data_IF_754389865720
#
_entry.id   IF_754389865720
#
_cell.length_a   1.000
_cell.length_b   1.000
_cell.length_c   1.000
_cell.angle_alpha   90.00
_cell.angle_beta   90.00
_cell.angle_gamma   90.00
#
_symmetry.space_group_name_H-M   'P 1'
#
loop_
_entity.id
_entity.type
_entity.pdbx_description
1 polymer ?
#
# COMPACT_ATOMS: atom_id res chain seq x y z
N UNK A 1 10.73 -93.78 19.99
CA UNK A 1 11.69 -92.54 19.09
C UNK A 1 11.34 -91.13 19.39
N UNK A 2 12.08 -90.58 20.07
CA UNK A 2 11.49 -89.12 20.62
C UNK A 2 13.14 -88.25 19.97
N UNK A 3 12.70 -87.53 19.16
CA UNK A 3 13.09 -86.26 18.76
C UNK A 3 12.85 -85.23 19.85
N UNK A 4 13.87 -84.66 20.35
CA UNK A 4 13.96 -83.36 21.35
C UNK A 4 14.15 -82.36 20.23
N UNK A 5 13.59 -81.49 19.80
CA UNK A 5 13.93 -79.82 19.40
C UNK A 5 14.60 -79.19 20.22
N UNK A 6 15.74 -78.80 20.34
CA UNK A 6 16.46 -77.54 21.30
C UNK A 6 15.93 -76.52 20.27
N UNK A 7 15.22 -75.33 21.11
CA UNK A 7 15.09 -74.19 20.72
C UNK A 7 16.42 -73.28 21.22
N UNK A 8 16.93 -72.14 20.40
CA UNK A 8 17.89 -71.42 20.61
C UNK A 8 17.21 -69.69 21.06
N UNK A 9 17.10 -69.01 22.11
CA UNK A 9 16.82 -67.99 21.63
C UNK A 9 18.25 -66.77 21.72
N UNK A 10 18.19 -65.74 20.66
CA UNK A 10 18.96 -65.10 20.55
C UNK A 10 18.28 -63.69 20.74
N UNK A 11 19.49 -62.98 22.34
CA UNK A 11 18.80 -61.88 22.61
C UNK A 11 20.06 -61.27 21.85
N UNK A 12 19.35 -59.98 21.29
CA UNK A 12 18.90 -59.12 20.53
C UNK A 12 19.51 -57.85 21.78
N UNK A 13 20.59 -57.55 20.84
CA UNK A 13 20.59 -56.04 21.86
C UNK A 13 20.03 -54.63 20.72
N UNK A 14 19.36 -53.91 21.77
CA UNK A 14 18.70 -52.54 21.47
C UNK A 14 19.73 -51.74 21.80
N UNK A 15 20.62 -51.38 20.44
CA UNK A 15 21.03 -49.65 20.67
C UNK A 15 20.21 -48.80 20.28
N UNK A 16 19.90 -48.18 21.11
CA UNK A 16 19.04 -46.54 21.60
C UNK A 16 19.98 -45.81 20.95
N UNK A 17 20.20 -45.61 19.94
CA UNK A 17 21.08 -44.20 19.37
C UNK A 17 20.21 -43.17 20.01
N UNK A 18 20.89 -41.99 20.59
CA UNK A 18 20.30 -40.80 21.35
C UNK A 18 20.72 -40.20 19.68
N UNK A 19 19.94 -39.69 18.95
CA UNK A 19 19.97 -38.83 18.44
C UNK A 19 20.12 -37.25 18.62
N UNK A 20 21.11 -36.77 18.74
CA UNK A 20 21.37 -34.99 19.00
C UNK A 20 20.81 -34.20 18.22
N UNK A 21 19.81 -33.69 18.44
CA UNK A 21 19.12 -32.55 17.51
C UNK A 21 20.48 -31.47 17.50
N UNK A 22 21.20 -30.80 16.43
CA UNK A 22 21.57 -29.67 16.79
C UNK A 22 21.02 -28.37 17.10
N UNK A 23 21.18 -27.50 18.35
CA UNK A 23 20.09 -26.54 18.92
C UNK A 23 20.56 -25.64 17.62
N UNK A 24 19.26 -25.44 16.55
CA UNK A 24 19.31 -24.05 15.98
C UNK A 24 19.79 -22.90 16.78
N UNK A 25 20.91 -22.52 16.23
CA UNK A 25 21.14 -21.07 16.61
C UNK A 25 20.12 -19.86 16.46
N UNK A 26 19.99 -19.04 17.57
CA UNK A 26 18.76 -18.56 16.92
C UNK A 26 19.59 -16.96 16.06
N UNK A 27 19.46 -17.13 15.07
CA UNK A 27 20.38 -16.18 13.80
C UNK A 27 19.46 -14.66 14.25
N UNK A 28 20.07 -14.26 14.97
CA UNK A 28 19.81 -12.29 15.05
C UNK A 28 19.08 -12.28 14.41
N UNK A 29 18.10 -11.59 13.72
CA UNK A 29 17.48 -10.79 12.70
C UNK A 29 18.43 -9.77 12.07
N UNK A 30 18.53 -9.48 10.36
CA UNK A 30 19.70 -9.71 10.09
C UNK A 30 19.66 -8.12 10.09
N UNK A 31 20.43 -6.87 10.16
CA UNK A 31 20.09 -5.71 10.61
C UNK A 31 19.61 -5.53 9.43
N UNK A 32 18.88 -4.08 9.63
CA UNK A 32 17.77 -3.04 8.52
C UNK A 32 19.09 -2.57 7.88
N UNK A 33 19.10 -2.34 6.66
CA UNK A 33 19.63 -2.08 6.07
C UNK A 33 19.43 -0.34 6.46
N UNK A 34 20.91 0.12 6.12
CA UNK A 34 21.02 1.63 6.80
C UNK A 34 20.46 2.45 5.79
N UNK A 35 19.79 3.52 5.66
CA UNK A 35 19.02 4.42 4.83
C UNK A 35 20.72 5.11 4.27
N UNK A 36 20.42 4.59 3.11
CA UNK A 36 21.59 5.51 1.65
C UNK A 36 22.11 6.88 2.86
N UNK A 37 23.34 7.43 2.68
CA UNK A 37 23.29 8.30 2.94
C UNK A 37 22.94 9.85 1.98
N UNK A 38 22.05 10.25 2.51
CA UNK A 38 21.25 11.48 2.05
C UNK A 38 19.79 11.31 1.37
N UNK A 39 19.78 10.25 1.54
CA UNK A 39 17.96 9.41 1.56
C UNK A 39 17.09 10.60 2.19
N UNK A 40 16.36 11.83 2.03
CA UNK A 40 15.36 12.31 2.85
C UNK A 40 14.62 11.58 4.13
N UNK A 41 14.76 11.93 5.11
CA UNK A 41 14.28 11.45 6.27
C UNK A 41 12.24 11.15 5.94
N UNK A 42 11.78 10.12 5.85
CA UNK A 42 10.17 10.30 5.82
C UNK A 42 9.39 10.57 7.28
N UNK A 43 8.28 11.32 6.77
CA UNK A 43 7.57 11.71 7.64
C UNK A 43 6.15 10.91 7.74
N UNK A 44 6.02 10.57 8.95
CA UNK A 44 5.12 9.66 9.50
C UNK A 44 4.03 10.10 10.08
N UNK A 45 2.87 9.43 9.59
CA UNK A 45 1.37 10.35 10.36
C UNK A 45 1.08 8.84 11.13
N UNK A 46 0.14 9.11 12.51
CA UNK A 46 -0.26 8.20 12.69
C UNK A 46 -2.07 8.28 13.20
N UNK A 47 -3.14 8.30 12.48
CA UNK A 47 -4.27 8.83 13.09
C UNK A 47 -5.51 8.58 11.89
N UNK A 48 -6.34 9.72 12.07
CA UNK A 48 -7.32 9.40 10.82
C UNK A 48 -7.40 10.19 9.29
N UNK A 49 -7.46 10.10 8.37
CA UNK A 49 -7.65 10.45 7.29
C UNK A 49 -8.96 10.09 6.30
N UNK A 50 -8.70 11.49 5.64
CA UNK A 50 -10.09 11.34 4.70
C UNK A 50 -9.60 11.91 3.84
N UNK A 51 -10.52 10.80 2.38
CA UNK A 51 -10.25 11.58 1.24
C UNK A 51 -11.87 11.63 0.29
N UNK A 52 -11.07 12.64 -0.68
CA UNK A 52 -12.67 13.00 -1.37
C UNK A 52 -12.61 13.42 -2.93
N UNK A 53 -13.02 13.25 -4.52
CA UNK A 53 -13.28 13.20 -5.54
C UNK A 53 -12.49 14.61 -5.88
N UNK A 54 -12.48 15.89 -5.07
CA UNK A 54 -12.09 16.76 -5.33
C UNK A 54 -11.78 17.18 -4.65
N UNK A 55 -10.22 18.12 -4.34
CA UNK A 55 -9.29 18.92 -3.59
C UNK A 55 -10.54 19.76 -2.90
N UNK A 56 -10.75 19.62 -1.52
CA UNK A 56 -11.60 20.86 -1.25
C UNK A 56 -11.27 22.20 -1.38
N UNK A 57 -11.90 23.21 -1.00
CA UNK A 57 -11.50 24.85 -1.22
C UNK A 57 -10.76 25.16 0.24
N UNK A 58 -9.87 26.09 -0.07
CA UNK A 58 -8.98 26.55 1.50
C UNK A 58 -9.98 26.38 2.43
N UNK A 59 -11.18 27.20 2.09
CA UNK A 59 -11.80 27.74 3.19
C UNK A 59 -12.81 26.83 3.82
N UNK A 60 -12.99 25.84 2.48
CA UNK A 60 -13.89 24.02 3.81
C UNK A 60 -12.75 23.31 4.38
N UNK A 61 -11.53 23.39 3.87
CA UNK A 61 -10.53 22.68 4.86
C UNK A 61 -9.81 23.39 6.00
N UNK A 62 -10.16 25.13 5.83
CA UNK A 62 -9.92 25.38 7.28
C UNK A 62 -10.88 25.60 8.54
N UNK A 63 -12.27 25.36 7.73
CA UNK A 63 -13.65 24.91 8.78
C UNK A 63 -13.07 23.07 9.05
N UNK A 64 -12.94 22.58 8.18
CA UNK A 64 -12.70 21.53 8.41
C UNK A 64 -11.53 20.72 9.64
N UNK A 65 -10.62 21.64 9.73
CA UNK A 65 -9.68 21.32 11.26
C UNK A 65 -10.34 21.05 12.36
N UNK A 66 -11.74 21.33 12.71
CA UNK A 66 -12.71 21.05 13.88
C UNK A 66 -13.02 19.72 14.03
N UNK A 67 -12.69 18.90 12.76
CA UNK A 67 -12.98 17.23 12.64
C UNK A 67 -12.01 16.49 13.27
N UNK A 68 -12.19 14.99 13.35
CA UNK A 68 -11.12 14.34 14.29
C UNK A 68 -10.06 13.95 12.69
N UNK A 69 -10.28 14.20 11.65
CA UNK A 69 -9.19 13.97 11.00
C UNK A 69 -8.04 15.35 10.93
N UNK A 70 -6.77 14.52 10.87
CA UNK A 70 -5.61 15.17 10.08
C UNK A 70 -4.80 15.03 9.26
N UNK A 71 -5.22 13.98 8.11
CA UNK A 71 -4.98 14.10 6.78
C UNK A 71 -5.63 14.03 5.88
N UNK A 72 -5.43 14.23 4.58
CA UNK A 72 -6.44 14.29 2.99
C UNK A 72 -5.69 13.34 2.33
N UNK A 73 -6.56 12.42 1.62
CA UNK A 73 -6.29 11.79 -0.08
C UNK A 73 -6.38 12.95 -0.84
N UNK A 74 -5.50 12.71 -2.01
CA UNK A 74 -5.43 13.88 -2.73
C UNK A 74 -4.89 13.43 -4.25
N UNK A 75 -6.11 13.18 -5.27
CA UNK A 75 -6.25 12.66 -6.21
C UNK A 75 -5.63 13.83 -7.30
N UNK A 76 -3.76 13.27 -7.00
CA UNK A 76 -3.01 14.28 -7.67
C UNK A 76 -2.37 14.12 -9.15
N UNK A 77 -3.03 12.56 -9.75
CA UNK A 77 -2.30 12.48 -11.13
C UNK A 77 -3.25 11.19 -11.78
N UNK A 78 -2.90 11.41 -13.11
CA UNK A 78 -3.51 10.11 -13.93
C UNK A 78 -4.69 10.32 -14.38
N UNK A 79 -4.96 9.09 -15.69
CA UNK A 79 -5.63 9.52 -16.45
C UNK A 79 -6.88 8.81 -15.81
N UNK A 80 -7.25 7.76 -15.18
CA UNK A 80 -8.42 7.31 -14.64
C UNK A 80 -9.07 7.77 -13.11
N UNK A 81 -8.56 9.08 -13.01
CA UNK A 81 -9.58 10.04 -11.87
C UNK A 81 -10.92 9.27 -12.07
N UNK A 82 -11.95 9.60 -11.05
CA UNK A 82 -13.28 9.91 -11.44
C UNK A 82 -13.32 11.49 -11.11
N UNK A 83 -12.81 12.30 -11.08
CA UNK A 83 -12.60 13.85 -11.05
C UNK A 83 -11.21 14.40 -11.89
N UNK A 84 -11.31 14.39 -13.15
CA UNK A 84 -10.30 14.78 -13.69
C UNK A 84 -9.82 15.81 -13.27
N UNK A 85 -10.85 17.45 -13.44
CA UNK A 85 -10.47 18.63 -13.30
C UNK A 85 -10.50 18.90 -11.45
N UNK A 86 -9.66 18.86 -11.16
CA UNK A 86 -8.75 19.35 -9.75
C UNK A 86 -8.27 20.85 -9.40
N UNK A 87 -9.71 21.73 -9.41
CA UNK A 87 -9.60 23.30 -9.92
C UNK A 87 -9.05 24.11 -8.52
N UNK A 88 -9.07 23.75 -6.84
CA UNK A 88 -8.33 23.65 -6.43
C UNK A 88 -6.56 23.51 -5.59
N UNK A 89 -6.54 21.90 -6.43
CA UNK A 89 -5.51 21.39 -6.34
C UNK A 89 -4.57 22.11 -7.22
N UNK A 90 -3.63 22.85 -6.20
CA UNK A 90 -2.84 23.99 -6.99
C UNK A 90 -1.14 23.72 -6.00
N UNK A 91 0.12 24.26 -6.26
CA UNK A 91 1.43 24.18 -5.77
C UNK A 91 0.81 25.21 -4.16
N UNK A 92 0.15 26.19 -4.75
CA UNK A 92 -0.25 27.35 -3.14
C UNK A 92 -0.85 26.43 -2.35
N UNK A 93 -2.34 25.77 -2.48
CA UNK A 93 -3.30 24.90 -2.21
C UNK A 93 -2.21 24.03 -1.32
N UNK A 94 -1.53 23.29 -1.88
CA UNK A 94 -0.46 22.23 -0.86
C UNK A 94 0.28 23.05 -0.29
N UNK A 95 0.48 24.24 -0.33
CA UNK A 95 1.27 24.47 0.57
C UNK A 95 0.60 25.65 1.67
N UNK A 96 -0.59 25.65 1.52
CA UNK A 96 -1.67 26.76 2.52
C UNK A 96 -2.01 25.15 3.49
N UNK A 97 -2.36 24.02 2.70
CA UNK A 97 -2.75 23.07 3.69
C UNK A 97 -1.97 22.38 4.64
N UNK A 98 -0.54 22.15 3.84
CA UNK A 98 0.32 21.98 4.87
C UNK A 98 0.85 23.15 6.12
N UNK A 99 0.75 24.62 6.02
CA UNK A 99 0.94 25.32 7.16
C UNK A 99 -0.48 25.17 7.83
N UNK A 100 -1.81 24.47 7.62
CA UNK A 100 -3.02 24.30 8.19
C UNK A 100 -2.49 22.97 8.97
N UNK A 101 -1.28 22.13 8.96
CA UNK A 101 -1.12 21.11 9.47
C UNK A 101 -2.20 20.44 8.91
N UNK A 102 -2.43 20.16 7.69
CA UNK A 102 -2.73 18.87 7.04
C UNK A 102 -1.71 18.20 6.46
N UNK A 103 -1.72 16.65 6.97
CA UNK A 103 -1.09 15.74 6.33
C UNK A 103 -1.56 15.39 4.84
N UNK A 104 -0.55 14.86 3.86
CA UNK A 104 -1.43 14.79 2.50
C UNK A 104 -0.88 13.19 2.27
N UNK A 105 -1.62 12.87 1.36
CA UNK A 105 -1.83 11.72 1.34
C UNK A 105 -1.63 11.38 -0.65
N UNK A 106 -0.80 11.49 -1.45
CA UNK A 106 -1.01 11.36 -2.41
C UNK A 106 -1.42 10.43 -3.46
N UNK A 107 -2.44 10.32 -3.90
CA UNK A 107 -3.04 9.38 -4.90
C UNK A 107 -3.25 9.18 -6.41
N UNK A 108 -2.37 8.58 -7.21
CA UNK A 108 -2.38 8.66 -8.59
C UNK A 108 -3.10 7.09 -9.52
N UNK A 109 -4.29 7.82 -10.18
CA UNK A 109 -4.91 6.77 -10.55
C UNK A 109 -4.96 6.48 -11.85
N UNK A 110 -3.82 6.19 -12.58
CA UNK A 110 -3.40 5.62 -13.31
C UNK A 110 -3.77 4.78 -14.66
N UNK A 111 -3.52 3.68 -15.03
CA UNK A 111 -3.75 2.63 -15.71
C UNK A 111 -4.46 1.13 -14.57
N UNK A 112 -5.71 0.75 -15.16
CA UNK A 112 -6.49 -0.03 -14.09
C UNK A 112 -5.68 -1.70 -14.40
N UNK A 113 -5.88 -2.53 -13.39
CA UNK A 113 -6.13 -3.92 -14.10
C UNK A 113 -6.87 -4.66 -15.09
N UNK A 114 -6.55 -5.58 -15.87
CA UNK A 114 -7.49 -5.48 -17.44
C UNK A 114 -8.52 -6.37 -16.71
N UNK A 115 -8.85 -6.75 -16.18
CA UNK A 115 -10.47 -7.18 -14.77
C UNK A 115 -10.87 -6.59 -14.56
N UNK A 116 -10.38 -5.23 -14.16
CA UNK A 116 -11.10 -4.17 -13.49
C UNK A 116 -12.72 -4.41 -13.10
N UNK A 117 -13.64 -4.59 -12.32
CA UNK A 117 -14.75 -4.57 -11.74
C UNK A 117 -15.74 -3.68 -12.46
N UNK A 118 -15.02 -2.10 -11.83
CA UNK A 118 -15.58 -1.24 -12.24
C UNK A 118 -15.82 -0.82 -13.62
N UNK A 119 -16.93 -1.09 -14.56
CA UNK A 119 -17.19 -0.32 -15.74
C UNK A 119 -16.33 0.82 -16.15
N UNK A 120 -16.58 1.78 -15.60
CA UNK A 120 -16.13 3.02 -16.28
C UNK A 120 -14.73 3.11 -16.16
N UNK A 121 -14.54 2.02 -15.36
CA UNK A 121 -12.15 1.62 -15.73
C UNK A 121 -11.87 1.19 -16.30
N UNK A 122 -13.00 0.30 -16.98
CA UNK A 122 -12.11 -0.45 -18.23
C UNK A 122 -11.13 -0.12 -19.26
N UNK A 123 -12.01 0.97 -19.80
CA UNK A 123 -11.30 1.83 -20.87
C UNK A 123 -9.47 2.47 -20.32
N UNK A 124 -8.87 2.29 -19.13
CA UNK A 124 -8.02 2.35 -18.92
C UNK A 124 -6.82 1.40 -18.63
N UNK A 125 -7.31 0.22 -19.06
CA UNK A 125 -6.74 -1.05 -18.64
C UNK A 125 -5.18 -0.83 -18.96
N UNK A 126 -4.85 -1.67 -18.06
CA UNK A 126 -3.30 -2.16 -18.61
C UNK A 126 -3.25 -3.01 -19.79
N UNK A 127 -2.40 -2.42 -20.69
CA UNK A 127 -1.84 -2.61 -22.38
C UNK A 127 -0.93 -3.85 -22.13
N UNK A 128 -0.53 -4.61 -23.49
CA UNK A 128 0.12 -5.85 -23.21
C UNK A 128 1.81 -5.88 -23.03
N UNK A 129 2.11 -4.20 -22.78
CA UNK A 129 3.93 -3.86 -22.05
C UNK A 129 3.65 -3.92 -20.55
N UNK A 130 2.64 -4.16 -19.81
CA UNK A 130 2.79 -3.71 -17.90
C UNK A 130 3.96 -3.02 -17.69
N UNK A 131 5.16 -3.94 -17.75
CA UNK A 131 6.37 -3.30 -17.26
C UNK A 131 6.59 -1.98 -17.21
N UNK A 132 7.63 -1.36 -19.08
CA UNK A 132 7.39 -0.20 -19.93
C UNK A 132 6.30 1.01 -18.66
N UNK A 133 5.34 0.31 -19.51
CA UNK A 133 3.84 1.13 -18.80
C UNK A 133 4.31 1.59 -17.58
N UNK A 134 4.01 0.82 -16.32
CA UNK A 134 4.47 0.80 -15.43
C UNK A 134 5.57 1.81 -14.75
N UNK A 135 6.41 1.97 -15.56
CA UNK A 135 7.62 2.82 -15.42
C UNK A 135 7.49 4.01 -15.82
N UNK A 136 6.75 4.18 -17.16
CA UNK A 136 5.92 5.78 -18.00
C UNK A 136 5.24 6.30 -16.84
N UNK A 137 4.54 5.66 -16.36
CA UNK A 137 3.20 6.32 -15.35
C UNK A 137 3.76 6.45 -14.07
N UNK A 138 4.86 5.79 -13.80
CA UNK A 138 5.67 5.80 -12.38
C UNK A 138 6.34 7.81 -12.39
N UNK A 139 7.22 7.47 -13.65
CA UNK A 139 7.57 9.20 -14.32
C UNK A 139 6.58 10.45 -14.45
N UNK A 140 5.49 9.64 -14.98
CA UNK A 140 4.61 11.11 -15.01
C UNK A 140 3.90 11.24 -13.09
N UNK A 141 3.70 10.24 -12.65
CA UNK A 141 3.01 10.38 -11.21
C UNK A 141 4.30 11.09 -10.30
N UNK A 142 5.48 11.29 -10.73
CA UNK A 142 6.34 12.00 -10.06
C UNK A 142 6.83 13.41 -10.51
N UNK A 143 6.32 13.89 -12.01
CA UNK A 143 6.70 14.69 -12.66
C UNK A 143 5.36 15.63 -11.97
N UNK A 144 4.24 15.05 -12.08
CA UNK A 144 2.82 15.52 -11.25
C UNK A 144 3.16 15.94 -10.02
N UNK A 145 4.02 14.89 -9.41
CA UNK A 145 3.92 15.09 -7.61
C UNK A 145 4.39 16.62 -7.42
N UNK A 146 5.93 16.53 -7.98
CA UNK A 146 7.23 18.23 -8.33
C UNK A 146 6.03 18.85 -8.54
N UNK A 147 5.65 19.19 -9.56
CA UNK A 147 5.08 20.08 -10.05
C UNK A 147 4.08 20.76 -8.72
N UNK A 148 3.20 19.80 -8.09
CA UNK A 148 2.29 20.45 -6.67
C UNK A 148 3.18 20.76 -5.60
N UNK A 149 4.74 20.39 -5.45
CA UNK A 149 5.95 20.56 -4.66
C UNK A 149 5.63 19.78 -3.49
N UNK A 150 5.02 18.48 -4.09
CA UNK A 150 5.35 17.23 -2.98
C UNK A 150 6.94 16.97 -3.12
N UNK A 151 7.83 16.83 -2.21
CA UNK A 151 9.12 16.57 -2.30
C UNK A 151 9.79 15.74 -2.34
N UNK A 152 11.16 14.83 -2.77
CA UNK A 152 11.76 13.45 -2.72
C UNK A 152 11.65 13.15 -1.08
N UNK A 153 10.92 12.24 -1.01
CA UNK A 153 10.78 11.08 -0.02
C UNK A 153 8.97 10.95 0.75
N UNK A 154 8.28 11.61 -0.62
CA UNK A 154 7.40 12.11 -0.24
C UNK A 154 6.34 10.28 -0.52
N UNK A 155 5.64 9.76 -0.31
CA UNK A 155 4.90 8.19 -0.66
C UNK A 155 4.00 8.93 -1.79
N UNK A 156 3.98 7.99 -2.87
CA UNK A 156 3.11 7.89 -4.08
C UNK A 156 2.55 7.16 -3.91
N UNK A 157 0.40 7.01 -3.73
CA UNK A 157 -0.06 5.53 -3.97
C UNK A 157 -0.71 5.49 -5.40
N UNK A 158 0.06 4.35 -6.10
CA UNK A 158 -0.91 4.16 -7.00
C UNK A 158 -2.10 3.44 -6.49
N UNK A 159 -3.23 4.23 -7.38
CA UNK A 159 -4.92 3.69 -7.26
C UNK A 159 -5.06 2.46 -8.19
N UNK A 160 -5.36 1.34 -7.67
CA UNK A 160 -6.17 0.24 -8.86
C UNK A 160 -6.79 -0.73 -7.97
N UNK A 161 -8.37 0.05 -8.55
CA UNK A 161 -9.68 -0.36 -8.09
C UNK A 161 -9.97 -2.15 -8.08
N UNK A 162 -10.72 -2.23 -7.43
CA UNK A 162 -11.16 -3.98 -6.99
C UNK A 162 -11.06 -4.36 -8.89
N UNK A 163 -10.58 -5.74 -8.64
CA UNK A 163 -10.95 -6.70 -9.81
C UNK A 163 -10.22 -8.05 -9.47
N UNK A 164 -10.37 -9.06 -10.46
CA UNK A 164 -10.64 -10.47 -10.44
C UNK A 164 -9.84 -11.15 -10.29
N UNK A 165 -9.65 -11.09 -8.49
CA UNK A 165 -8.58 -11.73 -8.81
C UNK A 165 -7.98 -13.31 -8.92
N UNK A 166 -9.01 -13.76 -9.04
CA UNK A 166 -9.10 -15.04 -9.82
C UNK A 166 -8.49 -15.60 -11.05
N UNK A 167 -7.72 -14.07 -11.70
CA UNK A 167 -7.95 -14.20 -13.28
C UNK A 167 -6.27 -14.18 -13.03
N UNK A 168 -5.81 -15.40 -13.70
CA UNK A 168 -4.35 -15.45 -13.27
C UNK A 168 -3.41 -14.80 -14.30
N UNK A 169 -3.95 -14.29 -15.27
CA UNK A 169 -3.40 -13.38 -16.63
C UNK A 169 -3.66 -11.84 -15.93
N UNK A 170 -5.05 -11.66 -15.55
CA UNK A 170 -5.20 -10.26 -14.83
C UNK A 170 -4.31 -9.62 -14.07
N UNK A 171 -4.00 -10.55 -13.29
CA UNK A 171 -3.16 -10.45 -11.90
C UNK A 171 -1.50 -10.63 -11.79
N UNK A 172 -1.18 -11.69 -13.00
CA UNK A 172 0.35 -11.53 -13.53
C UNK A 172 0.98 -9.94 -14.45
N UNK A 173 -0.16 -9.08 -15.21
CA UNK A 173 -0.18 -8.58 -15.76
C UNK A 173 -0.14 -7.23 -14.50
N UNK A 174 -1.34 -6.86 -14.02
CA UNK A 174 -1.21 -6.42 -12.80
C UNK A 174 -0.02 -6.35 -11.70
N UNK A 175 0.58 -7.02 -11.45
CA UNK A 175 1.58 -7.39 -10.86
C UNK A 175 2.95 -7.13 -11.54
N UNK A 176 3.43 -7.19 -12.65
CA UNK A 176 3.92 -6.99 -13.43
C UNK A 176 4.33 -4.92 -13.70
N UNK A 177 3.32 -4.77 -13.94
CA UNK A 177 2.99 -3.01 -13.84
C UNK A 177 3.23 -2.30 -12.70
N UNK A 178 2.63 -2.86 -11.20
CA UNK A 178 2.73 -2.47 -10.11
C UNK A 178 4.35 -2.55 -9.74
N UNK A 179 5.05 -3.81 -10.15
CA UNK A 179 6.37 -3.81 -9.43
C UNK A 179 7.25 -2.86 -10.05
N UNK A 180 7.80 -2.80 -11.79
CA UNK A 180 7.70 -1.58 -12.36
C UNK A 180 7.65 -0.34 -12.26
N UNK A 181 6.57 0.16 -11.96
CA UNK A 181 5.85 0.99 -11.21
C UNK A 181 6.46 1.49 -9.96
N UNK A 182 6.55 0.73 -8.62
CA UNK A 182 7.23 0.63 -7.74
C UNK A 182 9.16 1.10 -7.69
N UNK A 183 9.42 0.19 -8.50
CA UNK A 183 11.19 0.26 -8.53
C UNK A 183 11.35 1.56 -9.09
N UNK A 184 10.41 2.45 -10.54
CA UNK A 184 10.56 3.70 -10.83
C UNK A 184 10.67 4.66 -9.93
N UNK A 185 9.28 4.84 -8.68
CA UNK A 185 8.81 5.41 -8.00
C UNK A 185 10.52 5.68 -6.96
N UNK A 186 10.78 4.60 -6.63
CA UNK A 186 12.06 4.53 -5.79
C UNK A 186 13.75 5.09 -5.95
N UNK A 187 13.25 4.66 -8.01
CA UNK A 187 14.34 5.29 -8.23
C UNK A 187 14.50 7.03 -8.46
N UNK A 188 13.36 7.30 -8.62
CA UNK A 188 13.10 9.23 -8.76
C UNK A 188 13.06 9.65 -7.16
N UNK A 189 13.44 8.94 -5.73
CA UNK A 189 13.14 9.21 -4.82
C UNK A 189 12.27 9.21 -3.97
N UNK A 190 10.95 8.52 -4.47
CA UNK A 190 9.52 8.90 -3.96
C UNK A 190 10.32 7.19 -3.13
N UNK A 191 8.47 7.24 -2.32
CA UNK A 191 8.21 6.25 -1.79
C UNK A 191 6.88 5.68 -2.56
N UNK A 192 7.00 3.89 -2.98
CA UNK A 192 6.13 3.41 -3.93
C UNK A 192 4.92 3.09 -2.23
N UNK A 193 4.04 3.31 -2.82
CA UNK A 193 2.68 3.44 -1.97
C UNK A 193 1.60 2.58 -3.09
N UNK A 194 0.53 1.60 -2.74
CA UNK A 194 -0.75 1.23 -3.04
C UNK A 194 -1.88 1.27 -2.94
N UNK A 195 -2.90 1.80 -3.11
CA UNK A 195 -4.16 1.72 -2.92
C UNK A 195 -4.82 0.21 -3.88
N UNK A 196 -5.88 -0.26 -2.87
CA UNK A 196 -7.23 -1.35 -3.59
C UNK A 196 -7.50 -1.91 -2.62
N UNK A 197 -8.78 -2.42 -3.42
CA UNK A 197 -9.48 -3.32 -2.75
C UNK A 197 -8.21 -4.63 -1.74
N UNK A 198 -9.09 -4.74 -0.22
CA UNK A 198 -8.46 -5.90 0.33
C UNK A 198 -9.04 -7.33 -0.07
N UNK A 199 -9.93 -7.49 -0.75
CA UNK A 199 -10.04 -8.74 -1.91
C UNK A 199 -9.50 -8.94 -2.89
N UNK A 200 -9.09 -7.87 -3.71
CA UNK A 200 -8.23 -8.18 -5.00
C UNK A 200 -6.78 -7.86 -4.72
N UNK A 201 -6.62 -6.63 -4.96
CA UNK A 201 -4.80 -5.96 -5.13
C UNK A 201 -3.82 -6.14 -3.51
N UNK A 202 -4.78 -5.79 -2.85
CA UNK A 202 -4.44 -5.91 -1.23
C UNK A 202 -3.73 -7.54 -1.02
N UNK A 203 -4.94 -8.48 -1.56
CA UNK A 203 -4.62 -10.11 -1.18
C UNK A 203 -3.68 -10.82 -2.57
N UNK A 204 -3.32 -10.23 -3.47
CA UNK A 204 -2.51 -10.36 -4.97
C UNK A 204 -1.29 -9.70 -4.06
N UNK A 205 -1.20 -9.01 -3.93
CA UNK A 205 0.37 -8.28 -3.00
C UNK A 205 0.81 -8.92 -2.02
N UNK A 206 -0.03 -9.60 -0.96
CA UNK A 206 0.13 -10.25 -0.09
C UNK A 206 0.83 -11.94 -0.23
N UNK A 207 0.14 -12.15 -1.89
CA UNK A 207 0.53 -13.55 -2.45
C UNK A 207 2.10 -13.38 -2.78
N UNK A 208 2.14 -12.52 -2.98
CA UNK A 208 3.83 -11.79 -4.12
C UNK A 208 4.55 -11.94 -3.37
N UNK A 209 4.03 -10.94 -1.79
CA UNK A 209 4.98 -10.61 -0.64
C UNK A 209 5.10 -12.33 -0.10
N UNK A 210 4.93 -12.93 0.08
CA UNK A 210 5.11 -14.61 0.68
C UNK A 210 5.31 -15.41 -0.74
N UNK A 211 5.50 -15.15 -1.47
CA UNK A 211 6.32 -15.80 -2.86
C UNK A 211 8.17 -15.50 -2.30
N UNK A 212 8.09 -13.89 -2.18
CA UNK A 212 9.29 -13.46 -2.30
C UNK A 212 9.75 -12.69 -3.59
N UNK A 213 8.17 -11.93 -4.17
CA UNK A 213 8.69 -11.07 -5.10
C UNK A 213 9.29 -9.75 -4.85
N UNK A 214 9.96 -9.60 -5.56
CA UNK A 214 10.97 -8.08 -5.32
C UNK A 214 10.38 -6.94 -5.98
N UNK A 215 10.60 -6.06 -5.58
CA UNK A 215 10.08 -4.47 -6.24
C UNK A 215 8.23 -4.21 -5.67
N UNK A 216 8.15 -5.01 -4.74
CA UNK A 216 6.81 -4.85 -4.13
C UNK A 216 6.68 -2.82 -3.68
N UNK A 217 5.18 -2.39 -3.59
CA UNK A 217 5.04 -1.32 -2.83
C UNK A 217 5.60 -1.62 -1.05
N UNK A 218 6.18 -0.21 -1.27
CA UNK A 218 6.27 -0.07 0.69
C UNK A 218 5.36 0.31 1.44
N UNK A 219 4.31 0.56 1.06
CA UNK A 219 2.88 0.67 1.66
C UNK A 219 1.51 0.87 1.01
N UNK A 220 1.25 0.33 1.97
CA UNK A 220 -0.37 -0.48 1.61
C UNK A 220 -1.27 0.41 2.12
N UNK A 221 -2.57 0.66 1.41
CA UNK A 221 -3.94 1.08 1.32
C UNK A 221 -4.76 0.09 0.93
N UNK A 222 -5.46 0.03 2.00
CA UNK A 222 -6.71 -1.21 1.54
C UNK A 222 -7.74 -0.37 1.99
N UNK A 223 -8.56 -0.64 0.90
CA UNK A 223 -10.06 -0.67 1.11
C UNK A 223 -10.90 -1.87 1.98
N UNK A 224 -11.63 -1.63 2.54
CA UNK A 224 -12.74 -2.53 3.16
C UNK A 224 -14.02 -1.68 3.94
N UNK A 225 -14.45 -1.55 3.33
CA UNK A 225 -16.09 -0.93 4.02
C UNK A 225 -16.40 -1.66 5.26
N UNK A 226 -15.88 -2.58 5.85
CA UNK A 226 -16.64 -3.42 7.09
C UNK A 226 -15.78 -3.20 8.20
N UNK A 227 -16.43 -3.33 9.39
CA UNK A 227 -15.85 -3.08 10.89
C UNK A 227 -15.59 -1.70 11.00
N UNK A 228 -14.19 -1.71 11.77
CA UNK A 228 -13.96 -0.35 12.72
C UNK A 228 -12.09 -0.21 12.06
N UNK A 229 -11.70 0.97 12.37
CA UNK A 229 -10.35 1.74 11.81
C UNK A 229 -9.58 1.28 12.57
N UNK A 230 -9.39 -0.43 12.00
CA UNK A 230 -8.45 -1.13 12.58
C UNK A 230 -7.04 -1.49 11.85
N UNK A 231 -5.88 -1.25 11.72
CA UNK A 231 -5.32 -1.40 10.59
C UNK A 231 -4.25 -2.91 10.95
N UNK A 232 -4.62 -3.75 11.81
CA UNK A 232 -3.82 -4.63 12.31
C UNK A 232 -4.79 -6.37 12.07
N UNK A 233 -6.13 -6.01 12.16
CA UNK A 233 -7.16 -6.86 12.22
C UNK A 233 -7.52 -7.59 10.22
N UNK A 234 -6.61 -7.09 9.50
CA UNK A 234 -7.45 -6.88 7.97
C UNK A 234 -6.94 -9.19 7.71
N UNK A 235 -7.70 -9.63 7.46
CA UNK A 235 -7.24 -11.04 7.26
C UNK A 235 -6.56 -11.21 6.05
N UNK A 236 -6.04 -10.85 5.31
CA UNK A 236 -6.06 -11.00 4.01
C UNK A 236 -4.37 -10.72 4.20
N UNK A 237 -3.85 -10.19 5.11
CA UNK A 237 -2.69 -10.15 5.02
C UNK A 237 -1.76 -10.59 6.68
N UNK A 238 -0.52 -11.12 6.26
CA UNK A 238 0.00 -11.51 7.61
C UNK A 238 -0.04 -10.21 8.67
N UNK A 239 0.08 -10.41 9.36
CA UNK A 239 0.05 -9.32 10.84
C UNK A 239 1.47 -8.61 11.09
N UNK A 240 2.22 -9.17 10.60
CA UNK A 240 3.91 -8.31 10.29
C UNK A 240 3.63 -7.88 8.77
N UNK A 241 3.19 -8.47 8.07
CA UNK A 241 3.18 -7.24 6.59
C UNK A 241 2.89 -5.97 6.71
N UNK A 242 3.81 -5.03 6.18
CA UNK A 242 3.83 -3.98 5.87
C UNK A 242 4.02 -3.32 7.54
N UNK A 243 4.55 -3.69 8.31
CA UNK A 243 4.85 -3.27 9.55
C UNK A 243 6.22 -3.12 9.93
N UNK A 244 6.86 -1.85 10.87
CA UNK A 244 5.35 -0.82 11.29
C UNK A 244 5.58 0.23 10.26
N UNK A 245 5.00 1.17 10.59
CA UNK A 245 4.22 2.07 9.96
C UNK A 245 3.91 2.16 8.33
N UNK A 246 3.40 1.26 7.94
CA UNK A 246 3.45 1.27 6.35
C UNK A 246 1.76 0.43 5.93
N UNK A 247 0.68 0.71 6.93
CA UNK A 247 -0.51 0.48 6.26
C UNK A 247 -1.45 1.93 6.77
N UNK A 248 -2.31 1.77 5.66
CA UNK A 248 -3.62 2.48 5.72
C UNK A 248 -4.87 1.92 5.39
N UNK A 249 -5.92 2.06 6.27
CA UNK A 249 -7.03 1.62 6.19
C UNK A 249 -8.49 2.28 5.35
N UNK A 250 -8.96 2.28 4.98
CA UNK A 250 -9.87 2.84 4.23
C UNK A 250 -11.38 1.92 4.59
N UNK A 251 -11.33 2.25 5.84
CA UNK A 251 -12.80 1.52 6.30
C UNK A 251 -14.10 2.03 6.25
N UNK A 252 -14.39 2.67 5.76
CA UNK A 252 -15.99 3.80 4.76
C UNK A 252 -16.00 4.55 3.76
N UNK A 253 -16.71 4.24 2.95
CA UNK A 253 -16.69 4.88 2.16
C UNK A 253 -18.06 5.69 1.72
N UNK A 254 -18.35 6.56 1.19
CA UNK A 254 -19.33 7.85 0.30
C UNK A 254 -20.14 8.63 1.89
N UNK A 255 -19.35 8.40 2.88
CA UNK A 255 -19.85 8.85 4.24
C UNK A 255 -20.38 10.81 4.07
N UNK A 256 -21.21 11.03 4.14
CA UNK A 256 -21.81 12.61 4.62
C UNK A 256 -21.13 13.36 5.80
N UNK A 257 -20.39 14.17 5.93
CA UNK A 257 -19.91 14.79 7.09
C UNK A 257 -20.14 16.01 7.22
N UNK A 258 -20.23 16.99 8.47
CA UNK A 258 -20.21 18.05 8.08
C UNK A 258 -19.22 18.59 9.72
N UNK A 259 -18.51 19.36 9.41
CA UNK A 259 -17.26 20.47 10.71
C UNK A 259 -17.28 21.65 10.02
N UNK A 260 -17.26 22.43 10.94
CA UNK A 260 -17.34 24.16 10.78
C UNK A 260 -18.73 24.71 10.09
N UNK A 261 -19.44 24.15 9.87
CA UNK A 261 -20.31 24.36 9.16
C UNK A 261 -20.51 24.06 7.71
N UNK A 262 -19.72 23.06 6.97
CA UNK A 262 -19.22 22.65 5.75
C UNK A 262 -19.31 21.35 5.62
N UNK A 263 -20.24 20.98 4.62
CA UNK A 263 -20.47 19.63 4.64
C UNK A 263 -19.78 19.05 3.46
N UNK A 264 -19.00 17.95 3.40
CA UNK A 264 -18.69 17.16 2.28
C UNK A 264 -18.96 15.77 2.19
N UNK A 265 -19.11 14.95 1.52
CA UNK A 265 -18.82 13.06 1.09
C UNK A 265 -17.49 13.13 1.10
N UNK A 266 -16.96 11.87 1.84
CA UNK A 266 -15.96 11.78 2.17
C UNK A 266 -15.74 10.24 2.46
N UNK A 267 -14.62 9.41 1.92
CA UNK A 267 -14.34 8.13 2.36
C UNK A 267 -13.13 8.29 3.44
N UNK A 268 -13.68 7.20 4.29
CA UNK A 268 -12.99 7.20 5.79
C UNK A 268 -11.24 6.20 6.00
N UNK A 269 -10.29 6.82 6.53
CA UNK A 269 -9.38 5.70 6.76
C UNK A 269 -8.86 5.97 8.29
N UNK A 270 -8.07 5.65 8.55
CA UNK A 270 -7.14 5.01 9.50
C UNK A 270 -5.69 4.84 9.14
N UNK A 271 -4.97 5.92 9.49
CA UNK A 271 -3.49 6.18 9.12
C UNK A 271 -2.09 5.37 10.18
N UNK A 272 -1.32 4.80 9.49
CA UNK A 272 -0.40 4.55 10.38
C UNK A 272 1.20 4.35 9.08
N UNK A 273 1.96 5.62 8.81
CA UNK A 273 1.95 5.41 7.15
C UNK A 273 2.43 6.86 7.07
N UNK A 274 3.86 7.06 5.90
CA UNK A 274 4.08 7.77 5.24
C UNK A 274 3.37 8.92 5.00
N UNK A 275 3.43 10.20 4.88
CA UNK A 275 3.04 11.15 4.71
C UNK A 275 3.59 12.21 3.71
N UNK A 276 3.41 12.77 2.86
CA UNK A 276 3.39 13.92 1.86
C UNK A 276 4.53 14.84 2.26
N UNK A 277 6.27 15.35 1.75
CA UNK A 277 6.84 15.88 2.48
C UNK A 277 6.68 17.34 1.69
N UNK A 278 6.23 18.42 2.31
CA UNK A 278 5.73 19.72 1.60
C UNK A 278 7.25 20.37 1.82
N UNK A 279 7.76 21.18 0.41
CA UNK A 279 8.54 22.54 1.15
C UNK A 279 10.07 21.27 1.31
N UNK A 280 11.19 21.89 0.42
CA UNK A 280 12.61 21.24 0.23
C UNK A 280 12.84 21.49 -1.53
N UNK A 281 13.06 22.70 -1.47
CA UNK A 281 13.99 22.51 -3.23
C UNK A 281 15.41 22.51 -2.39
#
# INVERSE_FOLDING_TARGET
MHVLLAAAVAFGAVVVGLLVWPAREDQAPAPVPAAAPGAPALQYFSGRAFDTCEAPSAAVMRAWRDSPYQAVGVYFGGRGRGCPVQRELTPDWVASMHELGWRMLPLFVGSQAPCVIAEAKRRYAIGRTPGPQGTQEAGEAVRAARALGFGEGSPLYLDIEAYRSDDSDCNATTVSFVRAWSREVRRLGYVPGFYSSADSGIRQLERERRAGTEDLPSVVWFARWQGGPALDTESVLDPQAWQPHARIHQYAGNVTETYGGRRMTIDRSAVDAPVARIGGA
#
